data_IF_244456326859
#
_entry.id   IF_244456326859
#
_cell.length_a   1.000
_cell.length_b   1.000
_cell.length_c   1.000
_cell.angle_alpha   90.00
_cell.angle_beta   90.00
_cell.angle_gamma   90.00
#
_symmetry.space_group_name_H-M   'P 1'
#
loop_
_entity.id
_entity.type
_entity.pdbx_description
1 polymer ?
#
# COMPACT_ATOMS: atom_id res chain seq x y z
N UNK A 1 0.45 -10.25 -3.01
CA UNK A 1 0.35 -8.63 -3.66
C UNK A 1 -0.62 -8.77 -4.37
N UNK A 2 -1.16 -7.24 -4.16
CA UNK A 2 -2.58 -7.01 -4.49
C UNK A 2 -2.68 -5.60 -5.54
N UNK A 3 -3.03 -5.60 -6.65
CA UNK A 3 -2.72 -4.65 -7.76
C UNK A 3 -3.99 -4.64 -7.98
N UNK A 4 -4.66 -3.19 -7.88
CA UNK A 4 -5.78 -2.84 -8.42
C UNK A 4 -6.42 -2.92 -9.74
N UNK A 5 -5.44 -2.99 -10.75
CA UNK A 5 -5.69 -3.34 -11.96
C UNK A 5 -5.50 -4.53 -12.45
N UNK A 6 -5.32 -5.51 -11.74
CA UNK A 6 -5.35 -6.46 -12.18
C UNK A 6 -6.99 -7.46 -11.41
N UNK A 7 -7.32 -6.61 -11.01
CA UNK A 7 -9.03 -7.23 -10.29
C UNK A 7 -9.97 -5.91 -11.02
N UNK A 8 -9.93 -4.92 -11.03
CA UNK A 8 -10.60 -4.08 -11.51
C UNK A 8 -11.30 -2.81 -10.45
N UNK A 9 -11.25 -2.99 -9.67
CA UNK A 9 -12.40 -2.27 -8.75
C UNK A 9 -11.39 -2.54 -7.36
N UNK A 10 -11.92 -0.93 -6.85
CA UNK A 10 -11.66 -0.73 -5.01
C UNK A 10 -12.26 -2.21 -4.16
N UNK A 11 -13.92 -2.21 -4.45
CA UNK A 11 -14.42 -2.91 -4.02
C UNK A 11 -13.72 -4.30 -3.66
N UNK A 12 -13.30 -4.98 -5.11
CA UNK A 12 -12.78 -6.03 -5.16
C UNK A 12 -11.36 -6.03 -4.77
N UNK A 13 -10.92 -5.49 -4.84
CA UNK A 13 -9.27 -4.94 -4.27
C UNK A 13 -9.32 -4.74 -2.68
N UNK A 14 -10.64 -4.50 -2.07
CA UNK A 14 -10.60 -4.43 -0.72
C UNK A 14 -11.09 -6.08 0.22
N UNK A 15 -12.18 -6.19 -0.61
CA UNK A 15 -13.09 -7.95 -0.65
C UNK A 15 -11.60 -8.76 -0.32
N UNK A 16 -10.12 -8.80 -1.82
CA UNK A 16 -9.45 -9.41 -1.61
C UNK A 16 -8.17 -9.60 -0.23
N UNK A 17 -8.39 -8.15 -0.22
CA UNK A 17 -7.23 -8.28 1.41
C UNK A 17 -7.78 -8.32 2.87
N UNK A 18 -9.11 -8.25 2.86
CA UNK A 18 -10.23 -9.07 4.15
C UNK A 18 -10.03 -10.89 3.38
N UNK A 19 -10.03 -11.32 2.27
CA UNK A 19 -9.69 -12.47 2.45
C UNK A 19 -8.46 -13.29 2.75
N UNK A 20 -7.49 -12.13 2.40
CA UNK A 20 -5.84 -13.17 3.03
C UNK A 20 -6.20 -13.03 4.00
N UNK A 21 -6.38 -11.52 4.73
CA UNK A 21 -6.45 -11.24 6.30
C UNK A 21 -6.98 -12.45 7.09
N UNK A 22 -8.25 -12.81 6.34
CA UNK A 22 -8.81 -13.70 7.45
C UNK A 22 -8.44 -15.08 7.06
N UNK A 23 -7.93 -15.44 6.24
CA UNK A 23 -6.55 -16.59 5.95
C UNK A 23 -5.42 -16.53 6.48
N UNK A 24 -5.30 -15.83 7.52
CA UNK A 24 -4.19 -15.34 8.44
C UNK A 24 -2.87 -14.87 7.48
N UNK A 25 -3.05 -14.75 6.12
CA UNK A 25 -1.97 -13.94 5.09
C UNK A 25 -1.91 -12.54 5.42
N UNK A 26 -0.39 -12.02 4.97
CA UNK A 26 -0.69 -10.39 5.04
C UNK A 26 -0.81 -10.06 3.56
N UNK A 27 -1.39 -8.89 3.25
CA UNK A 27 -1.71 -8.21 1.97
C UNK A 27 -0.66 -7.60 1.44
N UNK A 28 -0.17 -7.44 0.74
CA UNK A 28 1.49 -6.36 0.25
C UNK A 28 0.58 -5.21 -1.29
N UNK A 29 0.64 -4.36 -0.80
CA UNK A 29 -0.30 -3.46 -2.03
C UNK A 29 1.28 -3.38 -3.09
N UNK A 30 0.67 -3.23 -4.01
CA UNK A 30 2.18 -3.38 -5.07
C UNK A 30 1.53 -2.20 -6.27
N UNK A 31 2.35 -1.45 -7.08
CA UNK A 31 2.86 -0.63 -7.94
C UNK A 31 2.45 -2.03 -9.35
N UNK A 32 2.70 -1.02 -10.24
CA UNK A 32 2.73 -1.49 -11.87
C UNK A 32 3.98 -1.27 -12.32
N UNK A 33 4.38 -2.12 -13.20
CA UNK A 33 6.15 -1.74 -13.96
C UNK A 33 5.92 -0.35 -14.92
N UNK A 34 4.44 -0.26 -15.57
CA UNK A 34 4.09 0.90 -16.13
C UNK A 34 3.26 1.70 -15.22
N UNK A 35 3.78 2.67 -14.41
CA UNK A 35 3.11 3.83 -13.14
C UNK A 35 3.10 5.27 -13.74
N UNK A 36 1.87 5.46 -12.89
CA UNK A 36 1.82 6.97 -13.59
C UNK A 36 2.30 7.73 -11.84
N UNK A 37 1.70 9.36 -11.66
CA UNK A 37 2.42 9.96 -10.73
C UNK A 37 0.95 10.07 -9.71
N UNK A 38 -0.21 8.92 -10.24
CA UNK A 38 -1.10 8.75 -9.15
C UNK A 38 -0.65 8.11 -7.85
N UNK A 39 -0.58 8.63 -6.90
CA UNK A 39 -0.19 8.13 -5.45
C UNK A 39 -1.44 7.39 -4.57
N UNK A 40 -2.19 7.18 -4.90
CA UNK A 40 -3.51 6.28 -4.17
C UNK A 40 -3.02 5.10 -3.77
N UNK A 41 -2.03 4.42 -3.70
CA UNK A 41 -1.39 3.28 -3.48
C UNK A 41 -0.97 3.23 -1.95
N UNK A 42 -0.56 4.70 -2.16
CA UNK A 42 0.18 4.71 -0.45
C UNK A 42 -0.97 4.89 0.36
N UNK A 43 -2.23 5.42 0.33
CA UNK A 43 -3.14 6.00 0.82
C UNK A 43 -4.24 4.42 1.45
N UNK A 44 -4.21 3.77 0.35
CA UNK A 44 -4.61 2.67 0.50
C UNK A 44 -3.94 1.66 1.49
N UNK A 45 -2.88 1.58 1.10
CA UNK A 45 -1.95 0.82 1.70
C UNK A 45 -1.84 1.46 3.35
N UNK A 46 -1.92 2.76 4.12
CA UNK A 46 -2.12 2.82 5.16
C UNK A 46 -3.91 2.32 5.58
N UNK A 47 -4.99 3.42 5.14
CA UNK A 47 -6.28 2.54 5.23
C UNK A 47 -6.84 1.75 5.44
N UNK A 48 -6.30 0.34 4.43
CA UNK A 48 -6.34 -0.88 4.54
C UNK A 48 -5.59 -1.73 5.97
N UNK A 49 -4.35 -0.78 6.11
CA UNK A 49 -3.39 -1.43 7.33
C UNK A 49 -2.44 -2.37 6.98
N UNK A 50 -2.20 -2.80 6.04
CA UNK A 50 -1.76 -3.93 4.99
C UNK A 50 -0.16 -3.91 5.40
N UNK A 51 0.54 -2.70 6.32
CA UNK A 51 1.86 -2.76 6.37
C UNK A 51 2.59 -2.95 5.53
N UNK A 52 2.49 -3.25 4.29
CA UNK A 52 3.68 -3.11 3.10
C UNK A 52 2.90 -2.44 2.11
N UNK A 53 4.08 -1.94 1.18
CA UNK A 53 3.81 -1.20 -0.22
C UNK A 53 5.00 -1.80 -0.79
N UNK A 54 5.19 -2.00 -1.72
CA UNK A 54 6.16 -2.23 -3.08
C UNK A 54 5.53 -1.91 -4.17
N UNK A 55 6.35 -0.37 -3.71
CA UNK A 55 6.37 1.12 -4.68
C UNK A 55 7.92 1.16 -5.56
N UNK A 56 8.65 0.62 -6.06
CA UNK A 56 9.82 0.20 -6.67
C UNK A 56 10.93 0.84 -6.02
N UNK A 57 11.93 1.31 -6.39
CA UNK A 57 13.57 1.85 -6.01
C UNK A 57 12.58 2.86 -5.91
N UNK A 58 13.46 4.24 -5.05
CA UNK A 58 13.15 5.46 -4.79
C UNK A 58 13.68 5.99 -5.76
N UNK A 59 13.48 6.27 -7.30
CA UNK A 59 14.08 7.00 -8.01
C UNK A 59 12.91 6.73 -9.35
N UNK A 60 12.75 7.79 -10.45
CA UNK A 60 11.58 7.91 -10.74
C UNK A 60 10.49 8.51 -10.40
N UNK A 61 9.68 9.69 -10.94
CA UNK A 61 8.62 10.58 -10.27
C UNK A 61 7.93 9.56 -9.84
N UNK A 62 7.57 8.88 -11.01
CA UNK A 62 6.24 8.15 -10.82
C UNK A 62 6.51 7.06 -9.11
N UNK A 63 7.11 6.51 -8.97
CA UNK A 63 7.79 5.90 -7.49
C UNK A 63 8.12 6.32 -6.43
N UNK A 64 8.94 7.84 -6.47
CA UNK A 64 8.97 9.10 -5.62
C UNK A 64 7.92 9.61 -5.26
N UNK A 65 6.88 9.44 -5.93
CA UNK A 65 5.29 10.16 -5.47
C UNK A 65 4.62 9.43 -4.68
N UNK A 66 5.12 7.93 -4.60
CA UNK A 66 4.08 7.06 -3.68
C UNK A 66 5.10 7.36 -2.22
N UNK A 67 6.59 7.23 -2.21
CA UNK A 67 6.45 7.45 -0.65
C UNK A 67 6.72 9.25 -0.47
N UNK A 68 6.51 9.63 -1.65
CA UNK A 68 6.36 11.06 -0.86
C UNK A 68 4.99 11.67 -0.17
N UNK A 69 3.88 10.95 -0.85
CA UNK A 69 2.54 10.58 -0.17
C UNK A 69 1.98 9.64 1.02
N UNK A 70 3.34 8.79 1.24
CA UNK A 70 3.86 8.24 2.86
C UNK A 70 3.94 9.27 3.61
N UNK A 71 5.11 9.98 3.10
CA UNK A 71 5.27 11.29 3.95
C UNK A 71 4.60 12.31 4.49
N UNK A 72 3.34 12.56 3.67
CA UNK A 72 2.73 13.48 3.96
C UNK A 72 1.51 12.62 4.57
N UNK A 73 1.54 11.79 4.33
CA UNK A 73 0.08 10.93 5.43
C UNK A 73 0.72 11.08 6.61
N UNK A 74 1.84 10.42 7.06
CA UNK A 74 2.73 10.18 8.29
C UNK A 74 3.09 11.47 8.94
N UNK A 75 3.28 13.02 8.38
CA UNK A 75 2.91 14.20 8.59
C UNK A 75 1.31 14.59 9.21
N UNK A 76 0.49 14.09 8.39
CA UNK A 76 -1.06 14.25 9.01
C UNK A 76 -1.25 13.53 9.72
N UNK A 77 -1.08 12.47 10.09
CA UNK A 77 -0.87 11.63 10.87
C UNK A 77 -0.65 11.54 12.66
N UNK A 78 0.89 12.70 12.72
CA UNK A 78 1.87 13.00 13.62
C UNK A 78 1.23 11.64 14.40
N UNK A 79 1.54 11.91 16.18
CA UNK A 79 1.38 10.86 17.05
C UNK A 79 1.09 10.32 17.07
N UNK A 80 -0.27 10.29 16.02
CA UNK A 80 -0.71 8.74 15.55
C UNK A 80 -0.42 7.36 14.72
N UNK A 81 0.63 8.39 14.20
CA UNK A 81 1.16 7.47 13.05
C UNK A 81 2.14 6.51 13.63
N UNK A 82 1.94 5.24 13.16
CA UNK A 82 2.29 3.76 13.67
C UNK A 82 3.38 3.03 12.42
N UNK A 83 4.68 3.31 12.50
CA UNK A 83 5.46 2.23 11.49
C UNK A 83 5.17 0.51 11.33
N UNK A 84 4.75 -0.01 10.83
CA UNK A 84 4.48 -1.49 11.14
C UNK A 84 5.72 -2.36 11.12
N UNK A 85 7.01 -1.72 10.93
CA UNK A 85 8.41 -2.95 10.83
C UNK A 85 8.06 -4.48 11.43
N UNK A 86 8.98 -5.05 11.77
CA UNK A 86 9.51 -6.54 11.54
C UNK A 86 7.81 -7.34 11.81
N UNK A 87 7.23 -6.31 12.62
CA UNK A 87 5.69 -7.28 12.65
C UNK A 87 4.83 -7.69 11.73
N UNK A 88 4.98 -6.63 10.66
CA UNK A 88 4.24 -6.64 9.38
C UNK A 88 4.51 -7.98 8.82
N UNK A 89 5.25 -8.97 8.95
CA UNK A 89 5.93 -10.14 8.28
C UNK A 89 4.50 -11.51 9.05
N UNK A 90 3.72 -11.21 8.74
CA UNK A 90 2.81 -12.56 8.67
C UNK A 90 2.52 -12.96 7.67
N UNK A 91 2.15 -14.24 7.54
CA UNK A 91 2.11 -15.51 6.39
C UNK A 91 1.72 -14.78 5.17
#
# INVERSE_FOLDING_TARGET
LIKLNQIGSLTETIAAIEMARQAGWGAMVSHRSGETVDSFIADLTVAMGTGHLKTGAPCRGERVEKYNQLMRIEEDLGGAAVYAGRKAFVR
#
